data_IF_451902122245
#
_entry.id   IF_451902122245
#
_cell.length_a   1.000
_cell.length_b   1.000
_cell.length_c   1.000
_cell.angle_alpha   90.00
_cell.angle_beta   90.00
_cell.angle_gamma   90.00
#
_symmetry.space_group_name_H-M   'P 1'
#
loop_
_entity.id
_entity.type
_entity.pdbx_description
1 polymer ?
#
# COMPACT_ATOMS: atom_id res chain seq x y z
N UNK A 1 9.72 39.40 1.28
CA UNK A 1 8.57 38.58 0.88
C UNK A 1 7.30 38.15 1.76
N UNK A 2 5.88 38.74 1.85
CA UNK A 2 4.97 38.27 2.81
C UNK A 2 4.53 37.02 2.76
N UNK A 3 4.75 35.86 3.85
CA UNK A 3 4.21 34.88 3.91
C UNK A 3 2.60 34.40 2.75
N UNK A 4 2.20 34.08 2.40
CA UNK A 4 0.53 33.89 1.87
C UNK A 4 -0.32 33.41 2.76
N UNK A 5 -1.12 34.67 3.34
CA UNK A 5 -2.09 33.86 4.36
C UNK A 5 -3.11 32.42 3.88
N UNK A 6 -2.77 31.92 4.79
CA UNK A 6 -3.56 30.74 4.85
C UNK A 6 -5.27 31.39 5.11
N UNK A 7 -5.96 30.71 3.99
CA UNK A 7 -7.23 30.70 4.01
C UNK A 7 -8.18 29.57 4.80
N UNK A 8 -8.65 29.94 6.10
CA UNK A 8 -8.68 28.85 7.03
C UNK A 8 -10.48 29.08 6.56
N UNK A 9 -11.43 29.75 5.35
CA UNK A 9 -12.32 29.52 5.57
C UNK A 9 -13.08 28.52 3.93
N UNK A 10 -12.28 27.56 3.87
CA UNK A 10 -13.13 26.38 2.67
C UNK A 10 -12.18 25.14 3.24
N UNK A 11 -12.76 24.90 4.44
CA UNK A 11 -12.83 23.27 4.44
C UNK A 11 -13.99 23.01 4.85
N UNK A 12 -14.74 22.95 3.43
CA UNK A 12 -16.10 22.21 3.75
C UNK A 12 -15.58 20.99 4.15
N UNK A 13 -15.88 20.44 4.94
CA UNK A 13 -15.50 18.92 5.22
C UNK A 13 -15.92 17.91 4.40
N UNK A 14 -15.45 17.92 3.24
CA UNK A 14 -15.64 16.31 2.45
C UNK A 14 -16.13 15.11 3.23
N UNK A 15 -17.74 15.28 3.06
CA UNK A 15 -18.02 14.30 3.92
C UNK A 15 -17.68 12.66 3.18
N UNK A 16 -16.71 12.33 4.36
CA UNK A 16 -15.81 10.87 3.71
C UNK A 16 -16.61 10.09 4.57
N UNK A 17 -17.31 9.46 4.10
CA UNK A 17 -18.47 8.35 4.24
C UNK A 17 -19.49 7.99 3.56
N UNK A 18 -20.02 6.70 4.16
CA UNK A 18 -20.99 5.74 3.22
C UNK A 18 -22.14 6.53 3.49
N UNK A 19 -23.05 7.18 2.32
CA UNK A 19 -24.57 7.94 1.98
C UNK A 19 -25.40 7.21 3.42
N UNK A 20 -26.12 8.22 4.34
CA UNK A 20 -26.69 7.52 5.21
C UNK A 20 -28.14 8.68 5.08
N UNK A 21 -29.18 7.97 4.87
CA UNK A 21 -30.39 8.81 5.05
C UNK A 21 -30.96 9.67 4.50
N UNK A 22 -30.98 11.34 4.63
CA UNK A 22 -31.26 12.43 4.01
C UNK A 22 -29.53 12.42 2.89
N UNK A 23 -28.57 11.80 3.16
CA UNK A 23 -27.53 12.02 2.04
C UNK A 23 -27.63 11.04 0.93
N UNK A 24 -28.79 10.09 0.92
CA UNK A 24 -28.86 9.27 -0.05
C UNK A 24 -29.25 10.30 -1.03
N UNK A 25 -29.19 10.34 -2.54
CA UNK A 25 -29.76 11.32 -3.31
C UNK A 25 -30.81 10.79 -4.09
N UNK A 26 -30.91 9.16 -4.43
CA UNK A 26 -31.87 8.42 -4.91
C UNK A 26 -33.54 8.37 -4.91
N UNK A 27 -34.52 8.36 -5.31
CA UNK A 27 -35.73 8.36 -5.35
C UNK A 27 -35.95 7.15 -4.82
N UNK A 28 -35.61 6.06 -5.98
CA UNK A 28 -36.07 4.60 -5.20
C UNK A 28 -34.46 4.14 -4.83
N UNK A 29 -34.61 3.18 -3.93
CA UNK A 29 -33.88 2.46 -2.97
C UNK A 29 -33.72 0.66 -3.24
N UNK A 30 -32.94 -0.22 -3.39
CA UNK A 30 -33.36 -1.43 -3.20
C UNK A 30 -33.15 -1.46 -1.67
N UNK A 31 -33.90 -1.91 -0.66
CA UNK A 31 -33.48 -1.83 0.91
C UNK A 31 -33.69 -3.28 1.23
N UNK A 32 -32.67 -3.58 2.25
CA UNK A 32 -31.98 -4.72 2.49
C UNK A 32 -32.62 -4.43 4.65
N UNK A 33 -33.21 -5.10 4.94
CA UNK A 33 -33.92 -4.75 6.52
C UNK A 33 -32.35 -5.36 7.51
N UNK A 34 -32.49 -5.00 8.78
CA UNK A 34 -31.85 -5.28 10.06
C UNK A 34 -31.63 -6.75 9.70
N UNK A 35 -32.51 -7.79 9.28
CA UNK A 35 -32.70 -9.10 9.93
C UNK A 35 -31.78 -9.46 8.66
N UNK A 36 -31.62 -9.07 7.40
CA UNK A 36 -30.91 -9.32 6.16
C UNK A 36 -31.87 -9.71 5.44
N UNK A 37 -33.20 -9.67 5.41
CA UNK A 37 -33.84 -9.66 4.60
C UNK A 37 -33.88 -9.11 3.47
N UNK A 38 -34.56 -9.40 2.19
CA UNK A 38 -34.70 -8.44 0.78
C UNK A 38 -35.60 -7.84 0.86
N UNK A 39 -36.57 -6.25 1.37
CA UNK A 39 -37.61 -5.94 1.32
C UNK A 39 -38.03 -5.39 -0.33
N UNK A 40 -37.07 -5.86 -0.92
CA UNK A 40 -37.32 -4.70 -2.41
C UNK A 40 -37.06 -3.75 -2.88
N UNK A 41 -37.40 -2.98 -3.96
CA UNK A 41 -37.18 -1.92 -4.01
C UNK A 41 -38.57 -1.10 -3.41
N UNK A 42 -38.10 0.40 -2.49
CA UNK A 42 -38.52 1.20 -1.78
C UNK A 42 -38.51 2.28 -2.08
N UNK A 43 -39.52 3.13 -1.88
CA UNK A 43 -39.54 4.65 -2.24
C UNK A 43 -38.41 5.48 -1.07
N UNK A 44 -37.73 5.80 -1.29
CA UNK A 44 -36.38 6.49 -0.06
C UNK A 44 -37.09 6.79 1.05
N UNK A 45 -38.21 7.50 1.00
CA UNK A 45 -39.02 8.02 2.34
C UNK A 45 -39.36 6.74 3.18
N UNK A 46 -40.32 6.00 2.52
CA UNK A 46 -40.36 4.75 3.01
C UNK A 46 -39.52 4.02 3.98
N UNK A 47 -38.51 3.98 3.12
CA UNK A 47 -37.08 3.22 3.77
C UNK A 47 -36.55 3.59 4.82
N UNK A 48 -36.63 5.04 4.72
CA UNK A 48 -35.92 5.81 6.06
C UNK A 48 -36.65 5.92 7.08
N UNK A 49 -38.05 5.87 6.82
CA UNK A 49 -39.35 5.52 7.89
C UNK A 49 -39.14 4.37 8.65
N UNK A 50 -38.69 3.70 7.49
CA UNK A 50 -38.78 1.89 8.41
C UNK A 50 -37.59 1.74 9.22
N UNK A 51 -36.20 2.48 8.97
CA UNK A 51 -34.84 2.80 9.48
C UNK A 51 -35.62 3.37 10.70
N UNK A 52 -36.31 4.33 10.52
CA UNK A 52 -36.21 5.11 12.18
C UNK A 52 -37.55 4.11 13.07
N UNK A 53 -38.16 3.77 12.61
CA UNK A 53 -38.54 2.86 13.33
C UNK A 53 -37.96 1.87 14.14
N UNK A 54 -37.20 1.22 13.71
CA UNK A 54 -36.56 0.66 14.32
C UNK A 54 -34.88 0.88 15.13
N UNK A 55 -35.31 2.39 15.17
CA UNK A 55 -34.07 3.05 15.50
C UNK A 55 -32.68 3.14 15.24
N UNK A 56 -32.71 2.59 14.05
CA UNK A 56 -31.34 2.56 13.08
C UNK A 56 -31.65 3.63 11.94
N UNK A 57 -30.12 3.35 10.88
CA UNK A 57 -30.22 4.22 9.75
C UNK A 57 -30.26 3.53 8.58
N UNK A 58 -30.85 3.96 7.54
CA UNK A 58 -30.44 3.79 6.02
C UNK A 58 -28.91 3.90 5.53
N UNK A 59 -28.52 2.62 5.50
CA UNK A 59 -26.84 3.04 5.03
C UNK A 59 -26.89 2.90 3.75
N UNK A 60 -26.29 3.43 2.79
CA UNK A 60 -26.03 3.14 0.99
C UNK A 60 -24.72 2.15 1.19
N UNK A 61 -24.99 0.85 0.76
CA UNK A 61 -23.84 -0.30 0.96
C UNK A 61 -23.22 0.14 -0.55
N UNK A 62 -24.07 -0.09 -1.93
CA UNK A 62 -23.91 0.09 -2.86
C UNK A 62 -24.34 1.23 -3.53
N UNK A 63 -23.61 1.96 -4.04
CA UNK A 63 -24.13 2.62 -5.78
C UNK A 63 -23.89 2.68 -6.55
N UNK A 64 -23.51 0.99 -7.21
CA UNK A 64 -23.30 0.89 -8.42
C UNK A 64 -24.60 0.31 -8.93
N UNK A 65 -25.62 -0.36 -8.05
CA UNK A 65 -26.85 -0.86 -8.51
C UNK A 65 -27.98 0.21 -9.08
N UNK A 66 -28.75 0.21 -9.72
CA UNK A 66 -29.54 1.03 -10.61
C UNK A 66 -31.26 0.11 -10.16
N UNK A 67 -32.44 0.38 -9.04
CA UNK A 67 -31.93 1.06 -7.82
C UNK A 67 -30.50 1.14 -7.21
N UNK A 68 -30.38 1.74 -6.09
CA UNK A 68 -29.11 1.36 -4.99
C UNK A 68 -28.99 1.17 -4.13
N UNK A 69 -28.31 0.27 -3.49
CA UNK A 69 -28.93 -0.79 -2.54
C UNK A 69 -28.31 -0.46 -0.94
N UNK A 70 -29.50 -0.01 -0.33
CA UNK A 70 -29.41 0.14 1.08
C UNK A 70 -29.74 -0.41 1.62
N UNK A 71 -29.05 -0.65 3.25
CA UNK A 71 -29.35 -1.47 4.71
C UNK A 71 -29.86 -0.72 5.68
N UNK A 72 -30.61 -1.20 6.32
CA UNK A 72 -31.39 -1.09 7.75
C UNK A 72 -30.10 -1.12 8.00
N UNK A 73 -29.25 -0.46 9.09
CA UNK A 73 -28.12 -0.95 10.20
C UNK A 73 -27.60 0.59 10.75
N UNK A 74 -26.81 0.10 11.94
CA UNK A 74 -26.18 1.59 12.58
C UNK A 74 -24.99 2.38 11.86
N UNK A 75 -25.19 3.45 11.41
CA UNK A 75 -23.68 4.02 10.73
C UNK A 75 -22.06 3.52 11.69
N UNK A 76 -22.84 4.07 12.49
CA UNK A 76 -21.65 4.08 13.60
C UNK A 76 -20.73 2.63 13.45
N UNK A 77 -21.40 1.62 13.61
CA UNK A 77 -21.09 0.23 13.76
C UNK A 77 -20.56 -0.30 11.74
N UNK A 78 -21.42 0.46 11.01
CA UNK A 78 -20.69 0.10 9.35
C UNK A 78 -19.68 1.07 9.17
N UNK A 79 -19.79 2.18 9.96
CA UNK A 79 -17.81 2.72 9.46
C UNK A 79 -16.96 1.85 10.42
N UNK A 80 -17.34 1.53 11.71
CA UNK A 80 -16.50 0.67 12.57
C UNK A 80 -15.61 -0.62 11.62
N UNK A 81 -16.85 -1.23 11.34
CA UNK A 81 -16.37 -2.36 10.97
C UNK A 81 -15.62 -2.46 9.02
N UNK A 82 -16.09 -0.93 8.07
CA UNK A 82 -15.70 -0.93 7.24
C UNK A 82 -13.67 -0.28 6.93
N UNK A 83 -13.74 0.35 8.40
CA UNK A 83 -12.19 0.54 9.05
C UNK A 83 -11.63 -0.76 9.37
N UNK A 84 -11.85 -1.24 10.45
CA UNK A 84 -11.17 -2.92 10.72
C UNK A 84 -11.10 -3.59 9.63
N UNK A 85 -12.09 -3.58 8.35
CA UNK A 85 -11.86 -4.49 7.12
C UNK A 85 -10.38 -3.57 6.61
N UNK A 86 -10.82 -2.58 6.11
CA UNK A 86 -9.64 -1.84 5.72
C UNK A 86 -8.56 -2.11 6.15
N UNK A 87 -8.22 -1.93 7.67
CA UNK A 87 -7.08 -2.02 8.36
C UNK A 87 -6.68 -3.32 8.12
N UNK A 88 -7.39 -3.97 8.01
CA UNK A 88 -6.71 -5.88 8.07
C UNK A 88 -6.43 -6.01 6.45
N UNK A 89 -7.10 -5.29 5.57
CA UNK A 89 -6.57 -5.83 4.65
C UNK A 89 -5.29 -4.63 4.04
N UNK A 90 -5.01 -3.88 4.86
CA UNK A 90 -3.60 -3.08 4.74
C UNK A 90 -2.63 -3.91 5.44
N UNK A 91 -2.75 -4.32 6.16
CA UNK A 91 -2.37 -5.66 7.60
C UNK A 91 -1.57 -6.55 6.40
N UNK A 92 -2.33 -7.17 5.47
CA UNK A 92 -2.28 -8.64 5.13
C UNK A 92 -1.64 -7.92 3.67
N UNK A 93 -1.07 -6.95 3.55
CA UNK A 93 -0.70 -6.48 2.32
C UNK A 93 1.08 -6.81 2.83
N UNK A 94 1.25 -7.28 2.35
CA UNK A 94 3.32 -7.53 2.13
C UNK A 94 3.59 -6.34 1.58
N UNK A 95 3.62 -5.56 2.43
CA UNK A 95 4.68 -4.28 1.57
C UNK A 95 6.46 -4.45 1.17
N UNK A 96 6.41 -5.10 -0.06
CA UNK A 96 7.67 -5.56 -0.62
C UNK A 96 8.71 -4.04 -0.39
N UNK A 97 9.74 -4.02 0.71
CA UNK A 97 10.68 -2.95 1.21
C UNK A 97 11.92 -2.99 0.17
N UNK A 98 12.48 -1.64 0.41
CA UNK A 98 13.68 -2.02 -0.58
C UNK A 98 14.95 -1.65 0.41
N UNK A 99 15.42 -3.03 0.39
CA UNK A 99 16.14 -3.32 1.62
C UNK A 99 17.90 -2.69 1.33
N UNK A 100 18.48 -2.41 1.49
CA UNK A 100 19.85 -1.67 1.03
C UNK A 100 21.43 -1.99 1.81
N UNK A 101 22.07 -3.37 0.86
CA UNK A 101 23.65 -4.20 1.15
C UNK A 101 24.73 -3.01 0.78
N UNK A 102 25.23 -2.53 1.82
CA UNK A 102 26.76 -1.27 1.26
C UNK A 102 27.99 -2.76 1.68
N UNK A 103 28.43 -2.54 0.70
CA UNK A 103 29.97 -3.37 0.20
C UNK A 103 31.40 -2.47 -0.01
N UNK A 104 32.03 -2.85 -0.16
CA UNK A 104 33.69 -2.20 -0.15
C UNK A 104 34.53 -2.85 -1.26
N UNK A 105 35.44 -2.44 -2.57
CA UNK A 105 35.83 -2.96 -3.34
C UNK A 105 37.15 -4.45 -2.63
N UNK A 106 37.08 -3.72 -1.35
CA UNK A 106 38.71 -4.54 -0.49
C UNK A 106 37.15 -5.53 0.57
N UNK A 107 36.10 -5.59 0.16
CA UNK A 107 35.26 -7.01 0.91
C UNK A 107 36.05 -8.05 1.26
N UNK A 108 36.57 -8.58 2.96
CA UNK A 108 36.95 -9.43 2.95
C UNK A 108 35.54 -10.51 2.68
N UNK A 109 36.32 -12.02 2.24
CA UNK A 109 35.19 -13.58 2.03
C UNK A 109 34.44 -13.41 3.25
N UNK A 110 34.42 -13.39 4.57
CA UNK A 110 33.56 -13.59 5.88
C UNK A 110 32.48 -12.08 5.33
N UNK A 111 32.93 -11.15 5.29
CA UNK A 111 31.89 -10.32 5.51
C UNK A 111 30.77 -10.15 4.30
N UNK A 112 31.62 -10.55 2.92
CA UNK A 112 30.77 -10.61 1.71
C UNK A 112 29.86 -11.76 1.55
N UNK A 113 30.24 -13.12 2.35
CA UNK A 113 29.42 -14.49 2.76
C UNK A 113 28.24 -13.70 3.41
N UNK A 114 28.11 -13.12 4.96
CA UNK A 114 27.48 -12.84 5.84
C UNK A 114 25.88 -11.32 4.45
N UNK A 115 26.69 -10.50 4.19
CA UNK A 115 26.18 -9.92 3.22
C UNK A 115 24.72 -10.50 2.39
N UNK A 116 25.71 -11.50 1.71
CA UNK A 116 25.02 -12.37 0.68
C UNK A 116 23.58 -13.14 1.15
N UNK A 117 24.20 -13.73 2.46
CA UNK A 117 23.08 -14.60 3.47
C UNK A 117 21.68 -13.86 3.85
N UNK A 118 22.37 -12.59 4.00
CA UNK A 118 21.17 -11.22 4.41
C UNK A 118 20.50 -11.29 3.02
N UNK A 119 21.04 -11.09 2.11
CA UNK A 119 20.23 -10.77 0.91
C UNK A 119 19.10 -11.95 -0.11
N UNK A 120 20.08 -12.76 0.28
CA UNK A 120 19.06 -13.64 0.29
C UNK A 120 17.88 -14.19 1.55
N UNK A 121 18.00 -13.94 2.38
CA UNK A 121 16.95 -14.14 3.54
C UNK A 121 15.62 -12.75 2.95
N UNK A 122 16.80 -11.61 2.48
CA UNK A 122 15.96 -10.46 1.78
C UNK A 122 14.65 -10.92 0.61
N UNK A 123 15.10 -11.37 -0.53
CA UNK A 123 14.41 -11.75 -1.73
C UNK A 123 13.50 -13.25 -1.49
N UNK A 124 13.87 -13.91 -0.25
CA UNK A 124 13.21 -15.01 0.10
C UNK A 124 11.68 -14.21 0.49
N UNK A 125 12.02 -13.45 1.40
CA UNK A 125 10.69 -12.23 2.31
C UNK A 125 10.20 -11.78 0.81
N UNK A 126 10.58 -11.97 -0.32
CA UNK A 126 9.59 -10.71 -1.11
C UNK A 126 10.11 -9.52 -1.09
N UNK A 127 11.19 -9.02 -0.51
CA UNK A 127 12.08 -7.66 -0.73
C UNK A 127 12.82 -7.59 -1.56
N UNK A 128 13.16 -5.89 -2.14
CA UNK A 128 14.00 -5.88 -3.32
C UNK A 128 15.44 -5.32 -2.60
N UNK A 129 16.67 -5.79 -3.00
CA UNK A 129 17.64 -5.64 -2.36
C UNK A 129 18.60 -4.77 -3.52
N UNK A 130 18.60 -3.46 -3.19
CA UNK A 130 20.18 -2.55 -3.33
C UNK A 130 21.38 -2.98 -3.42
N UNK A 131 21.83 -3.63 -4.09
CA UNK A 131 23.65 -3.78 -3.93
C UNK A 131 24.08 -2.20 -3.79
N UNK A 132 25.16 -1.64 -3.15
CA UNK A 132 26.12 -0.26 -3.42
C UNK A 132 27.74 -0.74 -3.05
N UNK A 133 28.28 -0.87 -3.94
CA UNK A 133 29.80 -1.01 -3.40
C UNK A 133 29.96 0.58 -3.83
N UNK A 134 30.74 0.98 -2.63
CA UNK A 134 31.11 2.66 -2.15
C UNK A 134 32.80 3.18 -2.40
N UNK A 135 33.80 3.25 -2.93
CA UNK A 135 34.71 3.78 -3.62
C UNK A 135 34.78 5.04 -2.77
N UNK A 136 36.39 5.12 -1.94
CA UNK A 136 37.03 6.11 -1.49
C UNK A 136 37.95 6.64 -2.02
N UNK A 137 38.46 7.83 -2.51
CA UNK A 137 39.23 8.38 -2.96
C UNK A 137 39.91 8.10 -3.98
N UNK A 138 41.23 7.65 -3.81
CA UNK A 138 42.08 6.72 -4.71
C UNK A 138 41.39 4.97 -5.03
N UNK A 139 40.67 4.55 -4.50
CA UNK A 139 39.71 3.33 -4.82
C UNK A 139 39.15 3.36 -5.95
N UNK A 140 38.94 4.95 -6.47
CA UNK A 140 38.16 4.24 -7.95
C UNK A 140 39.11 4.39 -9.14
N UNK A 141 40.69 4.21 -8.37
CA UNK A 141 41.46 3.71 -9.44
C UNK A 141 41.01 1.76 -9.42
N UNK A 142 40.39 1.06 -8.37
CA UNK A 142 40.12 -0.35 -8.29
C UNK A 142 38.80 -0.18 -9.08
N UNK A 143 38.19 -0.13 -10.09
CA UNK A 143 36.74 -0.03 -10.36
C UNK A 143 36.59 -1.51 -11.03
N UNK A 144 37.42 -1.96 -11.54
CA UNK A 144 37.28 -3.60 -11.73
C UNK A 144 36.96 -4.58 -10.54
N UNK A 145 37.58 -4.41 -9.21
CA UNK A 145 37.56 -5.10 -8.85
C UNK A 145 35.58 -4.59 -7.69
N UNK A 146 35.05 -3.57 -7.62
CA UNK A 146 33.67 -3.43 -7.85
C UNK A 146 33.19 -4.03 -8.55
N UNK A 147 33.25 -3.92 -9.68
CA UNK A 147 33.01 -4.95 -10.93
C UNK A 147 32.45 -6.41 -10.76
N UNK A 148 33.57 -7.30 -10.80
CA UNK A 148 34.05 -8.33 -10.16
C UNK A 148 33.38 -8.76 -9.02
N UNK A 149 32.93 -8.18 -7.95
CA UNK A 149 32.36 -8.43 -6.46
C UNK A 149 30.96 -8.09 -7.04
N UNK A 150 30.10 -7.24 -8.27
CA UNK A 150 28.89 -7.07 -8.62
C UNK A 150 28.59 -7.91 -9.26
N UNK A 151 29.33 -8.73 -10.71
CA UNK A 151 29.06 -9.78 -11.25
C UNK A 151 28.89 -11.55 -10.05
N UNK A 152 29.79 -11.30 -9.01
CA UNK A 152 29.62 -12.57 -8.49
C UNK A 152 28.61 -12.85 -7.57
N UNK A 153 28.17 -10.98 -7.06
CA UNK A 153 26.82 -11.08 -6.31
C UNK A 153 25.38 -11.65 -7.35
N UNK A 154 25.22 -11.37 -8.63
CA UNK A 154 24.58 -11.85 -9.46
C UNK A 154 24.45 -13.28 -9.84
N UNK A 155 25.51 -13.95 -9.95
CA UNK A 155 26.01 -15.41 -9.83
C UNK A 155 25.45 -16.09 -8.57
N UNK A 156 25.34 -15.24 -7.23
CA UNK A 156 25.12 -16.12 -5.87
C UNK A 156 23.75 -15.55 -5.85
N UNK A 157 23.11 -14.59 -6.53
CA UNK A 157 21.50 -14.31 -6.13
C UNK A 157 20.59 -15.03 -7.62
N UNK A 158 21.30 -15.60 -8.48
CA UNK A 158 20.20 -15.63 -9.85
C UNK A 158 19.04 -16.49 -9.22
N UNK A 159 19.46 -17.54 -8.20
CA UNK A 159 18.34 -18.73 -8.16
C UNK A 159 17.17 -17.91 -7.98
N UNK A 160 17.34 -17.14 -6.35
CA UNK A 160 16.36 -16.74 -5.56
C UNK A 160 15.35 -14.54 -6.29
N UNK A 161 16.70 -14.55 -6.90
CA UNK A 161 16.06 -13.28 -7.57
C UNK A 161 16.89 -13.20 -8.85
N UNK A 162 15.75 -11.88 -9.34
CA UNK A 162 16.01 -11.09 -11.30
C UNK A 162 16.86 -9.82 -10.79
N UNK A 163 17.93 -9.32 -11.41
CA UNK A 163 18.56 -8.12 -11.63
C UNK A 163 17.84 -7.72 -11.98
N UNK A 164 17.00 -6.13 -11.81
CA UNK A 164 16.00 -5.16 -12.35
C UNK A 164 16.79 -4.21 -13.14
N UNK A 165 17.89 -3.95 -12.22
CA UNK A 165 19.08 -2.32 -12.29
C UNK A 165 20.68 -3.23 -12.88
N UNK A 166 21.11 -3.25 -13.61
CA UNK A 166 22.12 -3.66 -13.85
C UNK A 166 23.44 -3.01 -13.20
N UNK A 167 24.50 -3.41 -12.68
CA UNK A 167 25.70 -2.52 -12.51
C UNK A 167 25.88 -1.70 -13.00
N UNK A 168 25.76 -0.04 -12.19
CA UNK A 168 26.19 1.08 -13.09
C UNK A 168 26.67 2.23 -11.52
N UNK A 169 27.53 3.45 -12.42
CA UNK A 169 28.03 3.80 -11.12
C UNK A 169 26.59 5.30 -11.48
N UNK A 170 27.10 5.42 -10.34
CA UNK A 170 25.88 6.78 -9.80
C UNK A 170 26.66 7.56 -8.34
N UNK A 171 27.81 8.37 -8.71
CA UNK A 171 28.88 9.24 -8.56
C UNK A 171 29.88 8.26 -8.13
N UNK A 172 30.61 8.26 -7.29
CA UNK A 172 31.61 7.41 -6.42
C UNK A 172 31.12 6.22 -5.74
N UNK A 173 30.05 5.69 -6.28
CA UNK A 173 29.31 4.12 -5.93
C UNK A 173 28.90 3.20 -7.17
N UNK A 174 29.14 2.23 -6.77
CA UNK A 174 28.48 0.96 -8.12
C UNK A 174 26.84 0.38 -7.66
N UNK A 175 25.71 0.79 -8.06
CA UNK A 175 24.90 0.45 -7.88
C UNK A 175 24.19 -0.71 -8.22
N UNK A 176 23.16 -1.69 -7.95
CA UNK A 176 22.46 -2.82 -8.53
C UNK A 176 21.24 -3.25 -7.67
N UNK A 177 20.55 -3.13 -8.48
CA UNK A 177 19.17 -4.11 -7.85
C UNK A 177 18.30 -5.11 -8.47
N UNK A 178 17.95 -6.19 -7.17
CA UNK A 178 17.98 -7.42 -7.78
C UNK A 178 16.58 -7.47 -6.81
N UNK A 179 15.53 -7.62 -7.84
CA UNK A 179 13.51 -8.22 -7.85
C UNK A 179 13.67 -9.81 -6.67
N UNK A 180 13.03 -9.99 -5.56
CA UNK A 180 12.87 -11.45 -5.66
C UNK A 180 12.08 -11.97 -6.57
N UNK A 181 12.55 -12.81 -7.12
CA UNK A 181 11.60 -14.22 -8.26
C UNK A 181 9.94 -14.45 -7.35
#
# INVERSE_FOLDING_TARGET
MPKPRKNYFQNKRKFYGPRSNHWIKSLDVQVISSSGENLGVLPIKEAIETAKREGLDLVEISSKATPPVCKIMSIGKYKYDMQKKANKAKKSQKIATLKELKLRPGTEIHDYNFKIKNAKKFLTKGDKVKFTVKFKGREMQHVQLGRDLMNRIIEDTKDIGKVEVMPKFEGRQMIMIVLPN
#
